data_IF_272965318333
#
_entry.id   IF_272965318333
#
_cell.length_a   1.000
_cell.length_b   1.000
_cell.length_c   1.000
_cell.angle_alpha   90.00
_cell.angle_beta   90.00
_cell.angle_gamma   90.00
#
_symmetry.space_group_name_H-M   'P 1'
#
loop_
_entity.id
_entity.type
_entity.pdbx_description
1 polymer ?
#
# COMPACT_ATOMS: atom_id res chain seq x y z
N UNK A 1 -13.38 -8.11 13.21
CA UNK A 1 -14.19 -7.74 11.96
C UNK A 1 -13.68 -6.26 10.99
N UNK A 2 -13.89 -6.12 9.98
CA UNK A 2 -13.27 -5.06 8.89
C UNK A 2 -14.59 -4.86 7.91
N UNK A 3 -14.13 -3.08 8.16
CA UNK A 3 -15.39 -2.22 7.35
C UNK A 3 -14.31 -1.96 6.06
N UNK A 4 -15.40 -2.84 4.89
CA UNK A 4 -14.32 -2.28 3.66
C UNK A 4 -15.22 -0.77 3.64
N UNK A 5 -14.11 0.49 3.14
CA UNK A 5 -14.41 1.80 3.33
C UNK A 5 -15.38 2.57 1.88
N UNK A 6 -15.04 1.77 0.44
CA UNK A 6 -15.50 2.06 -0.45
C UNK A 6 -17.16 2.09 -0.32
N UNK A 7 -17.75 0.41 0.08
CA UNK A 7 -19.22 0.60 -0.04
C UNK A 7 -19.78 1.19 1.12
N UNK A 8 -18.86 1.20 2.76
CA UNK A 8 -19.75 2.13 3.69
C UNK A 8 -19.37 3.43 3.22
N UNK A 9 -19.02 4.33 2.47
CA UNK A 9 -18.80 5.46 1.79
C UNK A 9 -18.48 6.38 2.90
N UNK A 10 -16.79 5.66 3.34
CA UNK A 10 -16.15 6.16 4.72
C UNK A 10 -14.19 6.45 4.11
N UNK A 11 -13.99 7.28 4.51
CA UNK A 11 -12.75 7.93 4.31
C UNK A 11 -12.01 7.93 6.09
N UNK A 12 -10.98 6.99 6.41
CA UNK A 12 -10.52 6.82 7.80
C UNK A 12 -9.08 7.49 7.72
N UNK A 13 -9.19 8.34 8.44
CA UNK A 13 -7.00 8.94 8.53
C UNK A 13 -7.10 8.30 9.91
N UNK A 14 -5.81 6.84 9.54
CA UNK A 14 -5.07 6.33 10.40
C UNK A 14 -3.89 7.27 10.64
N UNK A 15 -3.77 7.44 12.16
CA UNK A 15 -2.54 8.08 12.40
C UNK A 15 -1.60 7.63 13.60
N UNK A 16 -0.51 7.03 13.01
CA UNK A 16 0.34 6.23 14.16
C UNK A 16 1.25 6.76 14.60
N UNK A 17 1.67 5.94 15.70
CA UNK A 17 2.59 6.71 17.00
C UNK A 17 3.90 6.30 15.68
N UNK A 18 5.04 6.79 15.82
CA UNK A 18 6.36 6.94 15.56
C UNK A 18 7.22 5.93 16.13
N UNK A 19 7.25 4.32 15.23
CA UNK A 19 8.04 3.32 15.83
C UNK A 19 8.70 3.55 16.84
N UNK A 20 9.21 2.68 17.71
CA UNK A 20 10.64 2.88 18.42
C UNK A 20 11.87 2.58 17.70
N UNK A 21 12.88 3.77 17.87
CA UNK A 21 14.41 3.77 17.36
C UNK A 21 13.77 4.04 15.63
N UNK A 22 12.76 4.79 14.95
CA UNK A 22 12.65 5.61 13.66
C UNK A 22 13.48 6.59 14.04
N UNK A 23 13.80 7.05 12.60
CA UNK A 23 14.45 8.54 12.36
C UNK A 23 13.67 9.28 13.56
N UNK A 24 14.42 10.54 13.28
CA UNK A 24 13.25 11.74 14.15
C UNK A 24 12.67 12.55 12.50
N UNK A 25 11.52 12.90 12.92
CA UNK A 25 11.20 13.32 11.34
C UNK A 25 11.31 14.65 11.40
N UNK A 26 11.69 14.74 10.08
CA UNK A 26 12.46 16.38 9.09
C UNK A 26 10.99 17.49 9.45
N UNK A 27 11.93 18.47 9.14
CA UNK A 27 11.02 19.86 9.33
C UNK A 27 9.87 19.20 7.81
N UNK A 28 8.31 19.54 7.95
CA UNK A 28 7.84 20.76 9.17
C UNK A 28 7.11 20.16 10.22
N UNK A 29 8.07 18.96 10.16
CA UNK A 29 7.00 18.05 11.62
C UNK A 29 7.84 17.56 12.79
N UNK A 30 9.24 18.22 12.82
CA UNK A 30 10.38 18.23 13.62
C UNK A 30 9.86 17.90 14.86
N UNK A 31 10.39 16.84 15.80
CA UNK A 31 9.86 16.92 17.60
C UNK A 31 8.38 15.99 17.37
N UNK A 32 7.81 15.79 16.35
CA UNK A 32 6.62 15.15 16.16
C UNK A 32 6.74 13.24 16.26
N UNK A 33 6.47 13.28 17.31
CA UNK A 33 6.02 10.98 17.87
C UNK A 33 5.23 10.40 17.84
N UNK A 34 3.97 11.63 17.00
CA UNK A 34 2.91 10.45 16.77
C UNK A 34 2.30 11.31 15.79
N UNK A 35 1.33 10.24 14.71
CA UNK A 35 0.82 11.23 13.88
C UNK A 35 -0.92 12.48 13.76
N UNK A 36 -1.32 12.09 15.29
CA UNK A 36 -1.85 13.34 15.91
C UNK A 36 -1.40 15.05 15.96
N UNK A 37 0.36 14.80 16.50
CA UNK A 37 0.99 16.02 16.33
C UNK A 37 1.35 16.52 14.93
N UNK A 38 1.46 15.52 13.83
CA UNK A 38 1.75 15.55 12.40
C UNK A 38 0.26 16.11 12.21
N UNK A 39 -0.80 16.00 12.40
CA UNK A 39 -2.08 16.52 11.40
C UNK A 39 -2.49 17.83 12.44
N UNK A 40 -2.38 17.97 13.75
CA UNK A 40 -2.35 19.16 14.04
C UNK A 40 -1.82 20.45 13.40
N UNK A 41 -0.54 19.90 13.03
CA UNK A 41 0.40 21.04 12.38
C UNK A 41 0.13 21.01 10.66
N UNK A 42 -0.55 20.39 10.34
CA UNK A 42 -1.25 20.26 8.93
C UNK A 42 -2.57 21.22 9.04
N UNK A 43 -3.07 20.89 9.88
CA UNK A 43 -4.68 21.84 10.18
C UNK A 43 -3.73 23.38 10.62
N UNK A 44 -3.15 23.76 11.18
CA UNK A 44 -2.08 24.78 12.07
C UNK A 44 -1.64 25.56 10.46
N UNK A 45 -1.35 24.91 9.70
CA UNK A 45 -0.52 25.30 8.65
C UNK A 45 -1.89 25.56 6.94
N UNK A 46 -2.70 25.04 7.46
CA UNK A 46 -3.95 24.78 6.42
C UNK A 46 -4.82 26.58 7.26
N UNK A 47 -4.30 27.01 8.42
CA UNK A 47 -5.63 27.91 9.26
C UNK A 47 -6.89 27.05 9.59
N UNK A 48 -6.30 25.99 9.59
CA UNK A 48 -8.32 25.31 9.84
C UNK A 48 -7.76 24.70 11.17
N UNK A 49 -8.82 24.17 11.46
CA UNK A 49 -9.61 23.50 13.03
C UNK A 49 -9.09 22.41 12.44
N UNK A 50 -8.53 21.34 13.95
CA UNK A 50 -8.10 20.19 13.80
C UNK A 50 -9.56 19.26 14.19
N UNK A 51 -9.26 18.66 13.04
CA UNK A 51 -11.00 17.75 12.99
C UNK A 51 -11.39 16.42 13.62
N UNK A 52 -11.14 16.71 15.24
CA UNK A 52 -11.62 16.02 16.39
C UNK A 52 -12.97 15.59 16.50
N UNK A 53 -13.92 16.12 15.88
CA UNK A 53 -15.39 16.30 16.26
C UNK A 53 -16.05 15.17 15.15
N UNK A 54 -15.44 13.44 15.30
CA UNK A 54 -15.74 13.12 14.53
C UNK A 54 -16.00 11.58 15.10
N UNK A 55 -16.63 10.30 14.20
CA UNK A 55 -16.10 9.19 15.01
C UNK A 55 -14.79 8.55 15.18
N UNK A 56 -14.36 8.40 16.52
CA UNK A 56 -12.91 7.83 16.57
C UNK A 56 -12.13 6.87 17.20
N UNK A 57 -11.66 5.92 16.96
CA UNK A 57 -11.01 4.21 17.29
C UNK A 57 -9.56 4.52 17.71
N UNK A 58 -9.41 4.07 19.09
CA UNK A 58 -8.23 3.70 19.48
C UNK A 58 -7.42 2.03 18.81
N UNK A 59 -6.66 2.15 18.41
CA UNK A 59 -5.75 0.67 17.70
C UNK A 59 -4.79 0.49 19.10
N UNK A 60 -4.78 -0.53 19.04
CA UNK A 60 -3.91 -1.74 20.56
C UNK A 60 -2.36 -0.77 20.27
N UNK A 61 -1.98 -0.58 19.11
CA UNK A 61 -1.03 -0.12 18.87
C UNK A 61 -0.77 1.28 19.55
N UNK A 62 -1.19 1.63 20.16
CA UNK A 62 -1.73 3.29 20.11
C UNK A 62 -1.72 4.47 19.24
N UNK A 63 -2.03 3.96 18.10
CA UNK A 63 -2.90 4.60 16.83
C UNK A 63 -4.31 5.19 17.08
N UNK A 64 -4.27 5.89 16.28
CA UNK A 64 -6.07 7.08 16.52
C UNK A 64 -6.74 6.53 14.77
N UNK A 65 -7.84 6.32 14.66
CA UNK A 65 -8.46 6.52 13.29
C UNK A 65 -9.57 7.31 13.97
N UNK A 66 -9.66 8.18 12.93
CA UNK A 66 -10.52 9.42 12.79
C UNK A 66 -11.44 9.05 11.24
N UNK A 67 -12.97 8.71 11.68
CA UNK A 67 -13.84 8.30 10.52
C UNK A 67 -14.59 9.43 10.16
N UNK A 68 -14.72 9.36 8.88
CA UNK A 68 -15.46 10.59 8.04
C UNK A 68 -16.36 9.94 6.85
N UNK A 69 -17.47 11.07 6.42
CA UNK A 69 -17.92 10.31 5.13
C UNK A 69 -17.09 10.79 3.68
N UNK A 70 -17.74 9.56 2.53
CA UNK A 70 -16.93 9.84 1.75
C UNK A 70 -17.66 11.14 1.07
N UNK A 71 -17.45 12.21 0.32
CA UNK A 71 -17.75 12.68 -1.00
C UNK A 71 -18.60 11.97 -1.52
N UNK A 72 -19.67 12.05 -2.49
CA UNK A 72 -20.56 11.62 -3.27
C UNK A 72 -20.26 11.48 -4.68
N UNK A 73 -19.30 12.51 -4.89
CA UNK A 73 -18.30 13.11 -6.25
C UNK A 73 -16.90 12.79 -6.36
N UNK A 74 -16.29 12.04 -5.25
CA UNK A 74 -15.17 12.05 -5.27
C UNK A 74 -14.45 10.70 -4.48
N UNK A 75 -13.89 10.02 -5.96
CA UNK A 75 -13.14 8.87 -5.47
C UNK A 75 -11.89 9.07 -4.70
N UNK A 76 -11.71 8.93 -3.66
CA UNK A 76 -10.91 8.46 -3.03
C UNK A 76 -9.47 7.18 -2.80
N UNK A 77 -9.03 7.28 -3.14
CA UNK A 77 -7.65 5.82 -2.28
C UNK A 77 -7.10 5.74 -1.60
N UNK A 78 -7.24 4.41 -1.44
CA UNK A 78 -5.91 4.06 0.04
C UNK A 78 -4.95 4.85 -0.30
N UNK A 79 -4.09 5.33 0.53
CA UNK A 79 -2.69 5.53 0.72
C UNK A 79 -2.01 5.52 2.40
N UNK A 80 -0.93 5.52 2.01
CA UNK A 80 -0.17 5.25 3.36
C UNK A 80 0.86 6.17 2.72
N UNK A 81 1.13 6.65 4.04
CA UNK A 81 1.91 8.26 4.39
C UNK A 81 2.20 9.10 3.00
N UNK A 82 1.67 9.13 2.16
CA UNK A 82 1.63 10.00 1.07
C UNK A 82 0.94 11.49 1.32
N UNK A 83 0.24 12.15 2.55
CA UNK A 83 -0.44 13.03 2.88
C UNK A 83 0.45 13.58 3.70
N UNK A 84 0.92 12.74 4.82
CA UNK A 84 2.80 13.46 5.79
C UNK A 84 3.02 11.98 6.39
N UNK A 85 3.91 12.27 7.07
CA UNK A 85 4.53 11.10 7.79
C UNK A 85 3.75 10.50 8.78
N UNK A 86 3.12 9.37 9.52
CA UNK A 86 2.37 8.60 10.26
C UNK A 86 0.71 8.61 9.74
N UNK A 87 0.78 9.39 8.58
CA UNK A 87 -0.86 9.90 8.04
C UNK A 87 -1.23 8.44 7.70
N UNK A 88 -1.73 7.14 7.24
CA UNK A 88 -2.62 6.60 6.45
C UNK A 88 -3.83 7.55 6.40
N UNK A 89 -4.62 7.03 4.90
CA UNK A 89 -5.59 7.05 4.59
C UNK A 89 -6.40 5.84 3.52
N UNK A 90 -7.38 5.31 4.63
CA UNK A 90 -8.18 4.29 4.44
C UNK A 90 -9.44 4.63 3.45
N UNK A 91 -9.35 4.59 2.55
CA UNK A 91 -10.26 4.98 1.58
C UNK A 91 -10.65 3.74 0.55
N UNK A 92 -11.06 4.40 -0.94
CA UNK A 92 -11.81 3.19 -2.01
C UNK A 92 -10.66 2.42 -2.23
N UNK A 93 -10.61 1.45 -1.90
CA UNK A 93 -9.76 -0.11 -2.49
C UNK A 93 -9.52 -0.99 -1.11
N UNK A 94 -9.46 -0.46 0.00
CA UNK A 94 -9.13 -0.67 1.33
C UNK A 94 -10.27 -1.26 2.16
N UNK A 95 -9.53 -1.51 4.06
CA UNK A 95 -10.70 -1.78 4.57
C UNK A 95 -9.76 -1.20 5.88
N UNK A 96 -10.49 -1.06 7.00
CA UNK A 96 -10.34 -0.72 8.01
C UNK A 96 -11.03 -1.88 8.95
N UNK A 97 -9.88 -2.33 10.30
CA UNK A 97 -10.52 -3.13 11.15
C UNK A 97 -11.21 -2.10 12.42
N UNK A 98 -12.76 -2.43 12.18
CA UNK A 98 -13.71 -2.10 13.23
C UNK A 98 -13.50 -1.65 14.44
N UNK A 99 -14.00 -1.30 15.03
CA UNK A 99 -14.00 -0.66 16.76
C UNK A 99 -14.43 -2.39 17.45
N UNK A 100 -13.57 -2.48 18.72
CA UNK A 100 -14.12 -4.15 19.31
C UNK A 100 -13.82 -5.44 18.57
N UNK A 101 -12.93 -5.13 17.55
CA UNK A 101 -12.24 -6.23 17.40
C UNK A 101 -10.97 -6.19 17.58
N UNK A 102 -10.83 -7.44 18.00
CA UNK A 102 -9.59 -7.97 19.07
C UNK A 102 -8.16 -8.43 17.86
N UNK A 103 -7.02 -8.14 18.51
CA UNK A 103 -5.74 -8.74 17.54
C UNK A 103 -5.37 -9.02 19.04
N UNK A 104 -4.19 -9.97 18.73
CA UNK A 104 -3.71 -10.86 19.78
C UNK A 104 -2.62 -9.71 20.55
N UNK A 105 -2.29 -8.54 20.06
CA UNK A 105 -1.48 -7.53 20.98
C UNK A 105 -2.56 -6.37 21.42
N UNK A 106 -4.20 -6.62 21.22
CA UNK A 106 -5.12 -5.69 22.18
C UNK A 106 -6.13 -5.53 21.38
N UNK A 107 -7.32 -4.85 21.95
CA UNK A 107 -8.31 -4.37 21.00
C UNK A 107 -8.34 -2.67 20.89
N UNK A 108 -9.50 -2.70 19.69
CA UNK A 108 -9.38 -1.65 18.80
C UNK A 108 -10.64 -1.06 19.97
N UNK A 109 -10.42 0.10 20.14
CA UNK A 109 -11.78 0.88 21.41
C UNK A 109 -12.07 2.50 20.96
N UNK A 110 -13.41 2.25 20.57
CA UNK A 110 -13.98 3.59 20.64
C UNK A 110 -13.70 4.46 21.55
N UNK A 111 -12.99 5.20 21.02
CA UNK A 111 -12.78 6.77 22.01
C UNK A 111 -13.77 7.57 22.39
N UNK A 112 -14.61 7.99 21.49
CA UNK A 112 -15.88 8.22 21.01
C UNK A 112 -17.07 7.67 20.51
N UNK A 113 -18.01 8.30 20.86
CA UNK A 113 -19.32 7.43 20.07
C UNK A 113 -20.11 8.90 18.89
N UNK A 114 -19.29 9.66 18.93
CA UNK A 114 -19.69 11.29 18.05
C UNK A 114 -20.03 10.61 16.94
N UNK A 115 -21.47 10.73 16.06
CA UNK A 115 -21.60 10.54 14.60
C UNK A 115 -20.49 10.92 13.50
N UNK A 116 -20.45 10.18 12.69
CA UNK A 116 -19.43 10.16 11.56
C UNK A 116 -19.84 11.55 10.49
N UNK A 117 -18.73 12.52 10.94
CA UNK A 117 -18.62 13.77 10.02
C UNK A 117 -18.66 13.41 8.79
N UNK A 118 -18.98 14.86 7.99
CA UNK A 118 -18.41 14.67 6.75
C UNK A 118 -16.73 15.29 6.67
N UNK A 119 -16.07 14.47 5.55
CA UNK A 119 -15.08 14.98 5.10
C UNK A 119 -14.69 16.40 5.02
N UNK A 120 -13.52 17.08 6.24
CA UNK A 120 -13.15 18.51 6.09
C UNK A 120 -12.49 18.85 4.13
N UNK A 121 -12.95 19.93 4.00
CA UNK A 121 -12.62 20.02 2.42
C UNK A 121 -11.32 20.62 2.36
N UNK A 122 -10.33 21.07 3.29
CA UNK A 122 -8.70 21.62 3.54
C UNK A 122 -8.13 20.14 3.46
N UNK A 123 -8.32 19.29 4.26
CA UNK A 123 -8.36 17.43 4.02
C UNK A 123 -8.36 17.19 2.99
N UNK A 124 -9.73 17.11 2.15
CA UNK A 124 -10.19 16.52 1.06
C UNK A 124 -8.76 17.36 0.16
N UNK A 125 -8.77 18.60 -0.08
CA UNK A 125 -8.05 19.11 -1.42
C UNK A 125 -6.12 19.03 -0.58
N UNK A 126 -6.08 18.38 0.26
CA UNK A 126 -4.53 18.06 1.06
C UNK A 126 -4.88 16.76 0.42
N UNK A 127 -5.49 15.91 0.37
CA UNK A 127 -5.30 14.57 -0.07
C UNK A 127 -4.87 14.64 -1.67
N UNK A 128 -5.88 15.24 -2.37
CA UNK A 128 -5.90 15.20 -4.00
C UNK A 128 -4.24 16.09 -3.99
N UNK A 129 -3.84 17.09 -3.09
CA UNK A 129 -2.37 17.83 -3.87
C UNK A 129 -1.49 16.63 -3.47
N UNK A 130 -1.58 16.25 -2.53
CA UNK A 130 -0.49 14.50 -2.32
C UNK A 130 -0.51 13.16 -2.98
N UNK A 131 -1.66 13.17 -3.79
CA UNK A 131 -1.84 12.52 -4.91
C UNK A 131 -0.48 12.98 -5.73
N UNK A 132 0.35 12.12 -6.03
CA UNK A 132 0.98 12.10 -6.99
C UNK A 132 0.26 12.27 -8.67
N UNK A 133 0.79 13.83 -9.14
CA UNK A 133 -0.12 14.03 -10.64
C UNK A 133 0.35 12.54 -11.27
N UNK A 134 -0.95 12.24 -12.04
CA UNK A 134 -0.74 11.00 -12.42
C UNK A 134 0.32 11.42 -13.29
N UNK A 135 1.62 9.92 -13.44
CA UNK A 135 2.63 9.90 -14.23
C UNK A 135 1.84 10.37 -15.41
N UNK A 136 2.76 10.82 -16.34
CA UNK A 136 1.91 11.65 -17.88
C UNK A 136 1.93 9.77 -18.27
N UNK A 137 -0.02 9.96 -18.58
CA UNK A 137 0.17 8.69 -19.36
C UNK A 137 1.13 8.31 -20.30
N UNK A 138 1.55 7.11 -20.68
CA UNK A 138 2.29 6.08 -21.31
C UNK A 138 1.55 6.85 -22.77
N UNK A 139 2.13 7.89 -23.86
CA UNK A 139 1.37 8.32 -24.81
C UNK A 139 1.59 6.54 -25.35
N UNK A 140 0.38 6.52 -26.24
CA UNK A 140 0.40 5.20 -26.64
C UNK A 140 1.32 4.99 -28.00
N UNK A 141 2.32 4.66 -27.81
CA UNK A 141 3.43 4.73 -29.17
C UNK A 141 2.93 3.46 -30.31
N UNK A 142 2.77 3.94 -31.32
CA UNK A 142 2.47 2.97 -32.71
C UNK A 142 2.94 1.64 -32.28
N UNK A 143 2.28 0.86 -32.38
CA UNK A 143 2.75 -1.02 -32.29
C UNK A 143 3.57 -0.46 -33.34
N UNK A 144 5.18 -0.73 -32.98
CA UNK A 144 6.31 -1.23 -33.37
C UNK A 144 5.94 -2.65 -34.40
N UNK A 145 6.54 -2.62 -35.64
CA UNK A 145 6.32 -3.79 -36.49
C UNK A 145 7.09 -5.06 -36.00
N UNK A 146 6.73 -6.08 -36.71
CA UNK A 146 7.68 -7.08 -35.64
C UNK A 146 9.24 -7.20 -35.91
N UNK A 147 9.64 -7.64 -34.13
CA UNK A 147 11.25 -7.18 -33.94
C UNK A 147 11.85 -8.56 -34.78
N UNK A 148 13.35 -8.58 -35.07
CA UNK A 148 14.31 -9.37 -35.51
C UNK A 148 13.93 -10.42 -34.39
N UNK A 149 14.33 -11.68 -34.58
CA UNK A 149 14.51 -12.87 -33.62
C UNK A 149 15.45 -12.21 -32.24
N UNK A 150 16.82 -11.68 -32.56
CA UNK A 150 17.94 -10.93 -31.43
C UNK A 150 17.35 -10.02 -30.73
N UNK A 151 16.44 -9.43 -31.29
CA UNK A 151 15.17 -8.30 -30.58
C UNK A 151 14.90 -8.82 -29.41
N UNK A 152 13.98 -10.06 -29.31
CA UNK A 152 13.31 -10.78 -28.95
C UNK A 152 13.85 -11.35 -27.34
N UNK A 153 14.78 -12.12 -28.01
CA UNK A 153 15.74 -12.66 -27.23
C UNK A 153 16.48 -11.38 -25.65
N UNK A 154 17.03 -10.42 -26.34
CA UNK A 154 17.60 -9.60 -25.92
C UNK A 154 16.07 -8.59 -24.61
N UNK A 155 15.06 -8.37 -24.74
CA UNK A 155 14.22 -7.89 -24.18
C UNK A 155 13.71 -9.05 -22.98
N UNK A 156 13.96 -10.23 -23.67
CA UNK A 156 13.06 -11.60 -22.88
C UNK A 156 14.29 -11.83 -21.51
N UNK A 157 15.52 -11.44 -21.68
CA UNK A 157 16.37 -11.29 -20.65
C UNK A 157 16.67 -10.37 -20.10
N UNK A 158 16.40 -9.25 -20.25
CA UNK A 158 16.04 -8.03 -19.39
C UNK A 158 14.98 -8.06 -18.70
N UNK A 159 13.79 -8.97 -18.70
CA UNK A 159 12.12 -9.12 -18.63
C UNK A 159 12.82 -9.88 -17.78
N UNK A 160 13.11 -11.10 -17.79
CA UNK A 160 13.59 -12.45 -16.53
C UNK A 160 14.66 -11.77 -15.29
N UNK A 161 15.51 -10.72 -16.05
CA UNK A 161 16.47 -9.73 -14.91
C UNK A 161 15.47 -9.07 -13.85
N UNK A 162 14.63 -8.38 -14.40
CA UNK A 162 13.39 -7.78 -13.58
C UNK A 162 13.07 -8.59 -12.75
N UNK A 163 12.69 -9.89 -13.16
CA UNK A 163 11.79 -10.70 -12.41
C UNK A 163 12.10 -11.63 -11.21
N UNK A 164 13.37 -11.74 -11.66
CA UNK A 164 14.67 -12.23 -11.04
C UNK A 164 14.96 -11.46 -9.98
N UNK A 165 14.84 -10.25 -9.75
CA UNK A 165 15.48 -9.34 -9.36
C UNK A 165 14.33 -8.94 -7.91
N UNK A 166 13.09 -9.27 -8.12
CA UNK A 166 12.00 -9.14 -7.40
C UNK A 166 11.77 -10.25 -6.75
N UNK A 167 11.62 -11.19 -7.53
CA UNK A 167 11.98 -12.54 -6.31
C UNK A 167 13.42 -13.22 -5.39
N UNK A 168 14.62 -12.19 -6.19
CA UNK A 168 15.39 -12.57 -4.69
C UNK A 168 14.93 -11.69 -3.70
N UNK A 169 14.63 -10.54 -3.95
CA UNK A 169 13.91 -9.74 -2.62
C UNK A 169 13.28 -10.13 -1.95
N UNK A 170 12.21 -11.05 -2.79
CA UNK A 170 10.95 -12.30 -1.88
C UNK A 170 11.38 -13.31 -1.32
N UNK A 171 12.82 -13.54 -1.81
CA UNK A 171 13.25 -14.45 -0.85
C UNK A 171 14.08 -14.39 0.80
N UNK A 172 14.87 -13.56 0.17
CA UNK A 172 15.61 -12.19 1.92
C UNK A 172 14.44 -11.73 2.39
N UNK A 173 13.23 -11.62 2.30
CA UNK A 173 12.76 -10.92 3.13
C UNK A 173 12.27 -11.51 4.92
N UNK A 174 12.89 -11.48 5.95
CA UNK A 174 12.85 -11.76 7.09
C UNK A 174 11.52 -12.11 7.53
N UNK A 175 11.44 -13.01 8.48
CA UNK A 175 10.12 -13.52 9.44
C UNK A 175 10.07 -12.26 10.44
N UNK A 176 8.58 -11.69 10.25
CA UNK A 176 8.55 -10.23 10.65
C UNK A 176 6.80 -10.26 10.54
N UNK A 177 6.06 -9.52 11.13
CA UNK A 177 4.98 -9.06 11.25
C UNK A 177 4.57 -8.26 9.87
N UNK A 178 3.81 -8.39 9.10
CA UNK A 178 3.26 -7.48 7.77
C UNK A 178 4.20 -7.05 6.74
N UNK A 179 5.61 -7.32 6.90
CA UNK A 179 6.53 -7.02 6.12
C UNK A 179 6.78 -8.47 4.74
N UNK A 180 6.40 -9.40 5.28
CA UNK A 180 6.25 -10.44 4.06
C UNK A 180 5.35 -10.44 2.68
N UNK A 181 4.09 -9.54 3.64
CA UNK A 181 2.64 -9.67 2.85
C UNK A 181 2.81 -8.02 1.92
N UNK A 182 3.57 -6.81 2.56
CA UNK A 182 3.89 -5.95 1.91
C UNK A 182 4.98 -6.21 0.50
N UNK A 183 5.96 -7.17 0.95
CA UNK A 183 6.67 -7.34 -0.47
C UNK A 183 6.30 -8.48 -1.26
N UNK A 184 5.25 -9.34 -0.94
CA UNK A 184 4.59 -10.41 -1.90
C UNK A 184 3.70 -9.32 -3.04
N UNK A 185 3.07 -8.11 -2.41
CA UNK A 185 2.22 -7.48 -2.98
C UNK A 185 2.83 -6.50 -3.65
N UNK A 186 3.71 -5.76 -3.40
CA UNK A 186 4.81 -5.12 -4.16
C UNK A 186 5.70 -5.65 -5.69
N UNK A 187 6.20 -7.01 -5.47
CA UNK A 187 6.87 -8.02 -6.44
C UNK A 187 5.57 -8.27 -7.38
N UNK A 188 4.72 -8.44 -6.81
CA UNK A 188 3.12 -9.23 -7.65
C UNK A 188 2.59 -7.97 -8.70
N UNK A 189 2.76 -6.72 -8.18
CA UNK A 189 2.11 -5.28 -8.19
C UNK A 189 3.36 -5.22 -9.90
N UNK A 190 4.68 -5.30 -9.74
CA UNK A 190 5.74 -4.91 -9.97
C UNK A 190 5.92 -6.01 -11.89
N UNK A 191 5.53 -7.77 -11.29
CA UNK A 191 5.75 -8.73 -12.35
C UNK A 191 4.67 -8.48 -13.14
N UNK A 192 3.15 -8.14 -12.23
CA UNK A 192 1.91 -7.61 -13.16
C UNK A 192 1.77 -6.20 -14.19
N UNK A 193 2.59 -5.35 -14.21
CA UNK A 193 3.23 -4.47 -15.19
C UNK A 193 3.39 -5.40 -15.98
N UNK A 194 4.56 -5.66 -15.86
CA UNK A 194 5.28 -6.59 -17.14
C UNK A 194 3.92 -7.84 -18.09
N UNK A 195 3.05 -8.47 -17.13
CA UNK A 195 1.89 -8.62 -17.88
C UNK A 195 1.12 -7.85 -18.66
N UNK A 196 0.61 -6.74 -18.30
CA UNK A 196 -0.30 -5.85 -18.66
C UNK A 196 0.51 -5.25 -19.97
N UNK A 197 2.03 -4.73 -20.06
CA UNK A 197 2.53 -4.56 -21.02
C UNK A 197 2.92 -6.03 -22.10
N UNK A 198 2.61 -7.49 -22.23
CA UNK A 198 2.63 -8.28 -23.15
C UNK A 198 4.31 -8.93 -23.04
N UNK A 199 4.91 -8.61 -22.10
CA UNK A 199 6.43 -9.22 -21.79
C UNK A 199 6.11 -10.64 -20.95
N UNK A 200 5.18 -10.59 -20.09
CA UNK A 200 5.08 -12.06 -19.41
C UNK A 200 3.58 -12.14 -19.47
N UNK A 201 3.70 -14.20 -19.65
CA UNK A 201 2.19 -14.93 -19.73
C UNK A 201 1.98 -14.79 -18.17
N UNK A 202 0.89 -14.16 -18.02
CA UNK A 202 -0.03 -14.04 -16.57
C UNK A 202 0.53 -15.64 -15.50
N UNK A 203 -0.01 -16.97 -16.76
CA UNK A 203 0.39 -18.10 -16.49
C UNK A 203 1.87 -18.30 -15.33
N UNK A 204 3.13 -17.53 -16.29
CA UNK A 204 4.21 -18.08 -15.82
C UNK A 204 4.75 -16.65 -14.44
N UNK A 205 3.84 -15.86 -15.07
CA UNK A 205 4.41 -14.88 -13.52
C UNK A 205 3.55 -15.10 -12.19
N UNK A 206 2.49 -15.50 -12.69
CA UNK A 206 1.83 -16.81 -11.27
C UNK A 206 2.47 -17.29 -10.95
N UNK A 207 3.26 -18.45 -11.15
CA UNK A 207 4.21 -19.75 -11.30
C UNK A 207 5.60 -19.29 -10.45
N UNK A 208 6.48 -18.05 -11.21
CA UNK A 208 7.54 -18.01 -10.37
C UNK A 208 7.43 -17.25 -9.09
N UNK A 209 6.45 -16.38 -8.82
CA UNK A 209 5.75 -16.04 -7.98
C UNK A 209 5.45 -16.39 -6.85
N UNK A 210 4.41 -18.06 -7.32
CA UNK A 210 4.21 -18.68 -6.28
C UNK A 210 5.49 -19.44 -5.48
N UNK A 211 6.23 -19.75 -6.56
CA UNK A 211 7.26 -20.95 -6.30
C UNK A 211 7.85 -20.08 -4.84
N UNK A 212 8.15 -18.74 -4.77
CA UNK A 212 8.90 -18.09 -3.78
C UNK A 212 7.86 -17.64 -2.65
N UNK A 213 6.84 -17.38 -3.27
CA UNK A 213 5.70 -16.73 -2.00
C UNK A 213 4.98 -17.62 -0.73
N UNK A 214 5.15 -18.78 -1.06
CA UNK A 214 4.55 -19.98 -0.80
C UNK A 214 5.47 -20.24 0.45
N UNK A 215 6.86 -19.66 0.17
CA UNK A 215 7.75 -20.35 1.70
C UNK A 215 7.42 -19.39 2.42
N UNK A 216 6.33 -18.37 2.56
CA UNK A 216 6.11 -17.42 3.34
C UNK A 216 4.91 -18.34 4.32
N UNK A 217 4.52 -18.98 3.74
CA UNK A 217 3.36 -19.55 5.12
C UNK A 217 4.06 -20.09 6.08
N UNK A 218 3.29 -20.12 7.28
CA UNK A 218 2.90 -20.28 8.35
C UNK A 218 2.86 -19.47 9.29
N UNK A 219 3.74 -19.79 10.89
CA UNK A 219 3.96 -18.76 11.54
C UNK A 219 4.58 -17.59 12.47
N UNK A 220 4.48 -16.60 12.67
CA UNK A 220 5.53 -15.73 13.17
C UNK A 220 5.55 -15.69 14.78
N UNK A 221 6.56 -16.32 15.71
CA UNK A 221 6.10 -16.29 16.74
C UNK A 221 6.97 -14.82 17.16
N UNK A 222 7.05 -14.49 18.72
CA UNK A 222 7.96 -13.77 19.23
C UNK A 222 9.06 -14.38 20.61
N UNK A 223 10.16 -13.73 20.89
CA UNK A 223 11.39 -14.12 21.69
C UNK A 223 10.35 -15.20 22.91
N UNK A 224 9.44 -15.19 23.17
CA UNK A 224 8.88 -15.73 24.24
C UNK A 224 7.84 -16.84 23.75
N UNK A 225 8.07 -17.36 22.98
CA UNK A 225 7.07 -17.81 21.68
C UNK A 225 5.88 -18.02 21.06
N UNK A 226 4.78 -16.79 21.53
CA UNK A 226 3.90 -16.72 21.28
C UNK A 226 3.65 -16.17 20.02
N UNK A 227 2.38 -16.91 19.23
CA UNK A 227 2.03 -16.88 18.02
C UNK A 227 1.81 -15.35 18.13
N UNK A 228 2.37 -15.01 16.95
CA UNK A 228 2.07 -12.89 16.86
C UNK A 228 1.11 -12.73 15.37
N UNK A 229 1.61 -13.79 14.51
CA UNK A 229 0.34 -13.92 13.32
C UNK A 229 0.62 -15.36 12.45
N UNK A 230 -0.18 -15.48 11.71
CA UNK A 230 -0.57 -17.07 10.69
C UNK A 230 -0.58 -16.70 9.59
N UNK A 231 -0.21 -17.13 8.31
CA UNK A 231 -0.06 -16.72 7.05
C UNK A 231 -0.24 -18.04 6.15
N UNK A 232 -1.37 -18.62 5.42
CA UNK A 232 -1.84 -19.39 5.18
C UNK A 232 -1.56 -19.86 3.80
N UNK A 233 -1.52 -20.54 3.09
CA UNK A 233 -1.43 -20.48 1.33
C UNK A 233 -2.29 -19.90 0.16
N UNK A 234 -3.57 -19.74 1.16
CA UNK A 234 -4.63 -18.95 0.73
C UNK A 234 -4.65 -17.61 0.61
N UNK A 235 -4.10 -16.94 1.90
CA UNK A 235 -3.89 -15.73 1.65
C UNK A 235 -2.66 -15.22 1.29
N UNK A 236 -1.59 -16.28 0.86
CA UNK A 236 -0.56 -16.14 0.00
C UNK A 236 -0.74 -15.72 -1.36
N UNK A 237 -1.67 -16.97 -1.74
CA UNK A 237 -2.08 -16.92 -3.57
C UNK A 237 -2.77 -15.54 -3.39
N UNK A 238 -3.94 -15.44 -2.61
CA UNK A 238 -5.04 -14.44 -3.18
C UNK A 238 -4.11 -13.22 -3.47
N UNK A 239 -2.72 -12.68 -2.69
CA UNK A 239 -2.26 -11.12 -2.64
C UNK A 239 -1.02 -11.04 -3.67
N UNK A 240 -0.90 -12.71 -4.14
CA UNK A 240 -0.09 -12.58 -5.54
C UNK A 240 -1.46 -12.70 -6.17
N UNK A 241 -2.12 -12.95 -6.40
CA UNK A 241 -3.40 -12.62 -7.85
C UNK A 241 -3.72 -11.16 -7.88
N UNK A 242 -4.69 -11.20 -6.42
CA UNK A 242 -4.73 -9.45 -6.44
C UNK A 242 -3.35 -8.11 -7.22
N UNK A 243 -2.28 -8.71 -6.62
CA UNK A 243 -1.24 -7.70 -6.85
C UNK A 243 -0.68 -7.78 -8.33
N UNK A 244 -1.11 -9.21 -8.93
CA UNK A 244 -1.16 -9.24 -10.62
C UNK A 244 -1.96 -8.62 -11.46
N UNK A 245 -3.19 -8.63 -10.74
CA UNK A 245 -4.47 -8.14 -11.58
C UNK A 245 -4.55 -6.80 -11.21
N UNK A 246 -3.91 -6.26 -10.31
CA UNK A 246 -3.38 -4.61 -10.09
C UNK A 246 -2.24 -4.00 -10.77
N UNK A 247 -1.23 -4.84 -10.95
CA UNK A 247 -0.22 -4.29 -12.11
C UNK A 247 -0.88 -4.55 -13.46
N UNK A 248 -1.22 -5.26 -13.78
CA UNK A 248 -1.63 -5.65 -15.36
C UNK A 248 -2.51 -4.55 -15.75
N UNK A 249 -3.16 -3.58 -14.69
CA UNK A 249 -4.12 -2.59 -15.03
C UNK A 249 -3.12 -1.09 -15.37
N UNK A 250 -1.88 -1.19 -14.86
CA UNK A 250 -0.78 -0.88 -15.61
C UNK A 250 0.70 -0.91 -16.13
N UNK A 251 -0.17 -0.86 -17.16
CA UNK A 251 1.20 -2.03 -18.33
C UNK A 251 2.71 -1.06 -18.69
N UNK A 252 3.44 -1.86 -17.94
CA UNK A 252 4.92 -1.70 -18.67
C UNK A 252 5.48 -1.61 -19.66
N UNK A 253 5.80 -1.38 -20.91
CA UNK A 253 6.58 -1.60 -21.73
C UNK A 253 8.47 -1.15 -21.63
N UNK A 254 8.73 -2.66 -22.59
CA UNK A 254 10.39 -2.45 -22.44
C UNK A 254 10.93 -2.03 -23.68
N UNK A 255 11.33 -0.21 -22.86
CA UNK A 255 11.53 0.48 -24.65
C UNK A 255 13.15 -0.11 -24.73
N UNK A 256 13.67 0.41 -26.49
CA UNK A 256 15.18 0.18 -26.66
C UNK A 256 16.30 1.67 -25.92
N UNK A 257 15.57 2.31 -25.41
CA UNK A 257 16.77 2.87 -24.25
C UNK A 257 16.71 2.20 -23.56
N UNK A 258 16.24 1.88 -22.82
CA UNK A 258 16.52 1.13 -21.48
C UNK A 258 17.04 -0.61 -21.71
N UNK A 259 17.14 -0.57 -22.72
CA UNK A 259 18.63 -1.54 -23.16
C UNK A 259 19.56 -1.20 -23.87
N UNK A 260 19.59 -0.03 -23.69
CA UNK A 260 20.92 0.16 -24.02
C UNK A 260 22.10 0.90 -23.12
N UNK A 261 20.83 1.28 -21.79
CA UNK A 261 21.56 2.43 -21.01
C UNK A 261 22.23 1.36 -19.82
N UNK A 262 22.27 0.34 -20.10
CA UNK A 262 23.07 -0.71 -19.03
C UNK A 262 24.18 -1.38 -19.31
N UNK A 263 24.59 -1.15 -20.41
CA UNK A 263 26.07 -1.62 -21.28
C UNK A 263 27.47 -1.50 -20.11
#
# INVERSE_FOLDING_TARGET
MAIATRPSRLVVVDLDPLKPGAPELAEPYEGCKHGLQVFQRMADAAGEKFPLDTYRVQSPSNGVHLYFRAPDDVELRNSQGSLAPLLDVRAGGGYIVAATSRRSDGVYRAQNSRPIAPLPRWLLDAMRAARPAPQPEPIPSPRAAPASATRGKRVQAYVDRIVEDELDKLKTVPKGVGRRHKARRDAALKVGNLVGGEHLTRADALARLLEVALTHVGTTTDAAGRVRSITTAQEVTTTIENGLDYGMKRPRVVTEAELQDRR
#
